data_IF_779677662083
#
_entry.id   IF_779677662083
#
_cell.length_a   1.000
_cell.length_b   1.000
_cell.length_c   1.000
_cell.angle_alpha   90.00
_cell.angle_beta   90.00
_cell.angle_gamma   90.00
#
_symmetry.space_group_name_H-M   'P 1'
#
loop_
_entity.id
_entity.type
_entity.pdbx_description
1 polymer ?
#
# COMPACT_ATOMS: atom_id res chain seq x y z
N UNK A 1 33.30 15.08 34.04
CA UNK A 1 31.75 16.14 33.92
C UNK A 1 32.41 16.15 32.74
N UNK A 2 30.97 16.31 32.31
CA UNK A 2 29.99 16.82 30.86
C UNK A 2 30.40 17.17 29.95
N UNK A 3 30.26 16.59 28.76
CA UNK A 3 29.93 16.75 27.25
C UNK A 3 29.54 15.81 26.60
N UNK A 4 28.63 15.66 25.95
CA UNK A 4 28.60 14.43 24.66
C UNK A 4 27.55 13.58 25.19
N UNK A 5 26.61 13.38 25.95
CA UNK A 5 24.96 12.91 25.67
C UNK A 5 25.23 13.44 24.05
N UNK A 6 25.37 13.04 22.76
CA UNK A 6 24.32 13.60 21.85
C UNK A 6 22.92 12.90 21.99
N UNK A 7 21.84 13.36 22.64
CA UNK A 7 20.72 13.39 22.65
C UNK A 7 20.41 12.40 21.50
N UNK A 8 20.42 10.99 21.36
CA UNK A 8 19.71 9.98 20.27
C UNK A 8 18.31 10.81 20.58
N UNK A 9 17.38 10.84 18.99
CA UNK A 9 16.14 11.19 18.60
C UNK A 9 15.11 10.09 19.38
N UNK A 10 13.79 10.97 20.55
CA UNK A 10 12.90 10.19 21.47
C UNK A 10 12.28 9.71 20.31
N UNK A 11 11.79 8.29 20.57
CA UNK A 11 10.74 7.90 19.59
C UNK A 11 9.47 7.02 20.95
N UNK A 12 8.33 6.66 20.43
CA UNK A 12 7.18 6.17 21.70
C UNK A 12 7.66 5.08 21.87
N UNK A 13 8.61 4.42 21.71
CA UNK A 13 9.48 3.31 21.88
C UNK A 13 10.43 3.24 23.41
N UNK A 14 10.60 4.55 23.65
CA UNK A 14 11.38 5.09 24.82
C UNK A 14 10.98 4.88 25.78
N UNK A 15 11.93 3.69 26.73
CA UNK A 15 11.83 3.65 27.98
C UNK A 15 11.23 4.72 28.84
N UNK A 16 12.00 5.88 28.89
CA UNK A 16 12.24 7.30 29.33
C UNK A 16 10.59 7.93 29.34
N UNK A 17 9.68 7.31 28.33
CA UNK A 17 8.40 7.55 28.46
C UNK A 17 7.61 6.56 28.84
N UNK A 18 8.10 5.87 29.46
CA UNK A 18 7.24 5.11 29.92
C UNK A 18 6.63 4.61 31.72
N UNK A 19 5.44 4.70 32.31
CA UNK A 19 5.33 4.03 33.17
C UNK A 19 6.02 2.87 33.70
N UNK A 20 6.37 2.87 34.75
CA UNK A 20 7.03 1.45 35.85
C UNK A 20 6.13 -0.32 35.40
N UNK A 21 4.62 0.33 34.26
CA UNK A 21 3.91 -0.81 34.21
C UNK A 21 3.64 -1.21 32.99
N UNK A 22 4.49 0.18 31.77
CA UNK A 22 4.75 -0.26 30.62
C UNK A 22 4.25 0.65 29.57
N UNK A 23 3.10 1.37 30.21
CA UNK A 23 2.10 2.14 29.59
C UNK A 23 3.34 3.36 29.41
N UNK A 24 2.57 4.21 28.57
CA UNK A 24 3.17 5.41 27.90
C UNK A 24 2.68 6.38 29.11
N UNK A 25 3.59 7.34 29.61
CA UNK A 25 3.43 8.63 30.62
C UNK A 25 2.53 9.72 30.39
N UNK A 26 1.62 9.70 30.04
CA UNK A 26 0.99 10.65 28.89
C UNK A 26 0.83 12.01 29.71
N UNK A 27 0.71 12.12 30.92
CA UNK A 27 0.60 12.78 32.24
C UNK A 27 2.54 13.81 32.15
N UNK A 28 3.44 12.94 32.01
CA UNK A 28 5.17 13.33 32.18
C UNK A 28 5.32 14.31 30.81
N UNK A 29 4.75 13.58 29.57
CA UNK A 29 4.75 14.14 28.37
C UNK A 29 3.97 15.72 28.71
N UNK A 30 2.81 15.93 28.80
CA UNK A 30 2.26 16.96 28.94
C UNK A 30 2.73 17.96 30.14
N UNK A 31 3.70 17.35 30.75
CA UNK A 31 3.88 18.39 32.01
C UNK A 31 5.46 18.67 31.32
N UNK A 32 6.49 18.07 30.38
CA UNK A 32 7.50 18.32 30.04
C UNK A 32 7.04 19.27 28.73
N UNK A 33 5.84 19.33 28.11
CA UNK A 33 5.62 20.28 26.79
C UNK A 33 5.12 21.79 27.78
N UNK A 34 4.88 21.42 28.95
CA UNK A 34 4.68 22.84 29.52
C UNK A 34 5.21 23.22 30.52
N UNK A 35 7.07 22.72 30.18
CA UNK A 35 8.11 23.36 31.08
C UNK A 35 8.36 23.13 32.40
N UNK A 36 7.61 22.34 32.82
CA UNK A 36 7.61 22.10 34.66
C UNK A 36 8.49 20.58 34.50
N UNK A 37 8.82 20.44 35.91
CA UNK A 37 9.86 19.50 36.39
C UNK A 37 8.88 18.31 36.04
N UNK A 38 9.80 17.10 35.99
CA UNK A 38 9.15 15.99 35.40
C UNK A 38 9.12 14.69 36.96
N UNK A 39 8.35 13.83 36.80
CA UNK A 39 8.64 12.74 37.39
C UNK A 39 9.93 11.83 37.38
N UNK A 40 10.41 11.36 38.17
CA UNK A 40 11.35 10.55 38.26
C UNK A 40 11.83 9.84 36.63
N UNK A 41 10.82 8.98 35.96
CA UNK A 41 10.78 7.62 34.91
C UNK A 41 11.03 9.16 33.29
N UNK A 42 10.64 10.32 33.58
CA UNK A 42 10.26 11.14 32.36
C UNK A 42 11.29 12.51 32.72
N UNK A 43 12.30 12.13 33.75
CA UNK A 43 12.93 13.79 34.45
C UNK A 43 14.27 13.42 33.67
N UNK A 44 14.78 12.47 33.06
CA UNK A 44 15.73 12.22 31.85
C UNK A 44 15.59 12.93 30.53
N UNK A 45 14.67 13.21 30.54
CA UNK A 45 14.10 15.06 29.30
C UNK A 45 14.66 16.23 29.85
N UNK A 46 14.92 16.37 31.34
CA UNK A 46 15.07 17.33 31.59
C UNK A 46 14.28 18.78 31.18
N UNK A 47 14.47 20.05 31.45
CA UNK A 47 13.24 21.34 31.70
C UNK A 47 13.03 21.86 30.02
N UNK A 48 11.92 21.91 29.65
CA UNK A 48 11.47 22.43 28.32
C UNK A 48 11.50 24.13 28.46
N UNK A 49 12.69 25.04 27.22
CA UNK A 49 12.25 25.60 27.49
C UNK A 49 11.31 26.46 26.57
N UNK A 50 10.78 27.81 26.37
CA UNK A 50 10.37 28.34 25.40
C UNK A 50 10.69 28.29 24.25
N UNK A 51 9.93 29.20 23.02
CA UNK A 51 10.08 29.33 21.52
C UNK A 51 10.37 31.10 21.69
N UNK A 52 11.61 31.49 21.35
CA UNK A 52 11.55 32.99 21.58
C UNK A 52 11.26 33.49 19.91
N UNK A 53 10.92 32.26 19.12
CA UNK A 53 10.40 33.31 17.61
C UNK A 53 8.79 32.79 17.25
N UNK A 54 8.01 32.36 18.73
CA UNK A 54 7.01 32.07 18.32
C UNK A 54 5.93 33.21 19.56
N UNK A 55 5.62 34.05 18.81
CA UNK A 55 5.19 34.87 19.29
C UNK A 55 5.26 36.24 19.86
N UNK A 56 5.19 36.45 21.52
CA UNK A 56 5.92 37.32 22.47
C UNK A 56 7.54 35.99 23.10
N UNK A 57 7.59 34.96 22.88
CA UNK A 57 8.51 34.62 23.09
C UNK A 57 8.53 33.43 24.53
N UNK A 58 6.94 33.40 25.29
CA UNK A 58 7.29 32.92 26.25
C UNK A 58 5.73 31.71 26.03
N UNK A 59 5.95 30.74 24.99
CA UNK A 59 5.42 29.70 24.75
C UNK A 59 6.28 28.56 24.42
N UNK A 60 5.35 27.74 24.93
CA UNK A 60 6.05 25.99 24.38
C UNK A 60 6.03 25.57 23.23
N UNK A 61 6.64 25.57 22.45
CA UNK A 61 6.69 24.99 20.48
C UNK A 61 6.99 23.72 20.97
N UNK A 62 6.36 22.87 20.09
CA UNK A 62 7.12 21.56 19.16
C UNK A 62 7.28 21.63 17.67
N UNK A 63 8.63 20.98 17.34
CA UNK A 63 9.15 21.09 16.09
C UNK A 63 9.88 19.75 15.77
N UNK A 64 9.45 19.32 14.21
CA UNK A 64 10.20 18.28 13.44
C UNK A 64 11.89 18.02 14.40
N UNK A 65 12.35 17.95 15.32
CA UNK A 65 13.97 18.28 15.86
C UNK A 65 14.20 18.55 17.04
N UNK A 66 13.48 17.43 17.81
CA UNK A 66 14.15 17.48 19.07
C UNK A 66 13.21 18.11 20.21
N UNK A 67 12.42 18.87 20.22
CA UNK A 67 11.62 20.29 21.06
C UNK A 67 10.64 19.26 21.78
N UNK A 68 9.61 19.07 22.57
CA UNK A 68 8.41 18.50 22.73
C UNK A 68 7.86 17.18 21.68
N UNK A 69 6.75 16.86 22.39
CA UNK A 69 5.91 15.50 21.61
C UNK A 69 4.79 16.22 21.32
N UNK A 70 4.31 15.71 20.06
CA UNK A 70 3.12 15.84 19.93
C UNK A 70 2.55 14.43 18.97
N UNK A 71 1.08 14.12 19.24
CA UNK A 71 -0.09 13.50 18.71
C UNK A 71 -0.24 13.51 16.92
N UNK A 72 0.02 13.06 16.39
CA UNK A 72 0.38 13.37 14.70
C UNK A 72 -0.62 11.98 14.20
N UNK A 73 -1.56 12.35 13.48
CA UNK A 73 -2.27 11.66 12.19
C UNK A 73 -2.03 11.21 11.25
N UNK A 74 -1.39 10.93 10.57
CA UNK A 74 -1.19 9.76 8.87
C UNK A 74 -2.64 9.42 8.12
N UNK A 75 -3.18 10.19 7.42
CA UNK A 75 -4.21 10.39 6.95
C UNK A 75 -4.01 9.77 5.57
N UNK A 76 -4.94 8.46 5.28
CA UNK A 76 -4.68 8.22 3.76
C UNK A 76 -6.50 7.62 3.31
N UNK A 77 -6.47 9.22 2.79
CA UNK A 77 -8.19 8.63 1.74
C UNK A 77 -7.97 8.88 0.65
N UNK A 78 -9.12 8.12 0.32
CA UNK A 78 -9.24 7.49 -0.99
C UNK A 78 -10.96 7.53 -1.62
N UNK A 79 -10.65 8.09 -3.14
CA UNK A 79 -12.17 8.57 -3.49
C UNK A 79 -11.76 8.00 -4.88
N UNK A 80 -12.81 6.33 -4.98
CA UNK A 80 -13.20 5.74 -6.59
C UNK A 80 -14.09 6.15 -7.42
N UNK A 81 -13.73 6.50 -8.51
CA UNK A 81 -15.47 6.20 -9.62
C UNK A 81 -15.02 6.00 -10.51
N UNK A 82 -16.02 5.54 -11.39
CA UNK A 82 -15.84 4.62 -12.30
C UNK A 82 -17.34 3.33 -12.79
N UNK A 83 -17.06 3.26 -14.64
CA UNK A 83 -18.05 2.35 -14.95
C UNK A 83 -17.41 0.70 -15.20
N UNK A 84 -18.14 -0.19 -14.71
CA UNK A 84 -17.97 -1.48 -15.14
C UNK A 84 -19.55 -2.53 -15.73
N UNK A 85 -18.76 -3.28 -16.88
CA UNK A 85 -19.53 -3.78 -17.76
C UNK A 85 -19.38 -5.18 -17.66
N UNK A 86 -20.24 -5.51 -17.74
CA UNK A 86 -20.18 -7.56 -17.86
C UNK A 86 -21.48 -8.01 -19.30
N UNK A 87 -21.17 -8.24 -20.08
CA UNK A 87 -22.42 -9.13 -21.28
C UNK A 87 -21.81 -10.62 -21.07
N UNK A 88 -23.09 -11.42 -21.09
CA UNK A 88 -22.67 -12.51 -20.84
C UNK A 88 -23.48 -12.66 -22.07
N UNK A 89 -22.80 -13.82 -22.94
CA UNK A 89 -24.10 -14.25 -24.05
C UNK A 89 -23.95 -15.53 -24.71
N UNK A 90 -24.87 -16.42 -24.44
CA UNK A 90 -24.93 -17.98 -24.88
C UNK A 90 -25.15 -17.93 -26.33
N UNK A 91 -23.67 -18.01 -27.06
CA UNK A 91 -23.80 -18.41 -28.71
C UNK A 91 -24.67 -19.49 -29.34
N UNK A 92 -24.34 -20.31 -28.60
CA UNK A 92 -25.30 -21.62 -28.62
C UNK A 92 -25.30 -22.35 -27.10
N UNK A 93 -25.66 -23.69 -27.17
CA UNK A 93 -26.11 -24.63 -25.94
C UNK A 93 -24.71 -24.84 -25.38
N UNK A 94 -23.45 -25.03 -26.56
CA UNK A 94 -22.26 -25.30 -25.77
C UNK A 94 -21.24 -24.14 -25.68
N UNK A 95 -21.55 -22.97 -26.30
CA UNK A 95 -20.62 -22.00 -25.86
C UNK A 95 -21.32 -20.61 -25.22
N UNK A 96 -20.54 -20.39 -24.43
CA UNK A 96 -20.98 -19.21 -23.94
C UNK A 96 -19.48 -17.79 -24.35
N UNK A 97 -20.10 -16.51 -24.25
CA UNK A 97 -19.04 -15.31 -24.54
C UNK A 97 -19.25 -14.24 -23.14
N UNK A 98 -18.30 -14.05 -22.74
CA UNK A 98 -18.62 -13.11 -21.30
C UNK A 98 -17.13 -12.15 -21.68
N UNK A 99 -17.98 -10.96 -22.18
CA UNK A 99 -16.98 -9.73 -22.31
C UNK A 99 -17.69 -8.62 -21.27
N UNK A 100 -16.27 -7.26 -21.52
CA UNK A 100 -16.86 -6.00 -20.71
C UNK A 100 -15.76 -5.10 -20.79
N UNK A 101 -16.12 -4.17 -20.23
CA UNK A 101 -15.02 -3.02 -20.03
C UNK A 101 -15.31 -2.30 -19.11
N UNK A 102 -14.15 -1.42 -18.86
CA UNK A 102 -13.79 -1.15 -16.88
C UNK A 102 -12.98 -0.01 -17.50
N UNK A 103 -13.45 1.08 -16.36
CA UNK A 103 -12.93 2.36 -16.49
C UNK A 103 -13.05 2.79 -15.39
N UNK A 104 -12.15 2.99 -14.64
CA UNK A 104 -11.98 3.67 -13.04
C UNK A 104 -10.98 5.20 -12.85
N UNK A 105 -11.51 5.98 -12.11
CA UNK A 105 -10.63 6.91 -11.52
C UNK A 105 -10.56 6.93 -9.96
N UNK A 106 -9.40 7.07 -10.00
CA UNK A 106 -8.70 6.78 -8.51
C UNK A 106 -8.17 8.32 -7.61
N UNK A 107 -8.48 8.61 -6.88
CA UNK A 107 -7.59 9.47 -6.35
C UNK A 107 -7.25 9.33 -4.58
N UNK A 108 -5.72 9.01 -4.14
CA UNK A 108 -5.76 9.14 -2.88
C UNK A 108 -5.19 10.63 -2.15
N UNK A 109 -5.19 10.32 -1.47
CA UNK A 109 -4.69 11.61 -0.32
C UNK A 109 -4.23 11.48 0.91
N UNK A 110 -3.10 11.84 0.52
CA UNK A 110 -1.64 11.25 1.69
C UNK A 110 -1.31 12.59 2.00
N UNK A 111 -1.63 12.60 3.52
CA UNK A 111 -1.40 13.95 4.52
C UNK A 111 -1.18 13.63 5.70
N UNK A 112 -0.21 14.36 6.48
CA UNK A 112 -0.13 14.14 7.91
C UNK A 112 -1.12 15.41 8.77
N UNK A 113 -1.88 15.22 9.78
CA UNK A 113 -1.90 16.36 10.94
C UNK A 113 -1.78 16.24 12.07
N UNK A 114 -1.29 17.53 12.33
CA UNK A 114 -1.38 17.35 14.18
C UNK A 114 -2.59 17.09 14.37
N UNK A 115 -2.89 15.56 15.58
CA UNK A 115 -4.00 15.82 16.00
C UNK A 115 -3.78 15.94 17.61
N UNK A 116 -2.87 15.96 18.15
CA UNK A 116 -2.87 16.66 19.82
C UNK A 116 -1.63 17.04 19.90
N UNK A 117 -1.22 18.39 20.38
CA UNK A 117 -0.66 19.17 20.91
C UNK A 117 0.32 18.60 22.32
N UNK A 118 -0.47 17.73 22.67
CA UNK A 118 0.28 16.93 24.00
C UNK A 118 0.64 18.21 25.08
N UNK A 119 -0.05 19.33 25.46
CA UNK A 119 0.55 20.43 25.81
C UNK A 119 1.13 21.22 25.47
N UNK A 120 1.89 21.47 24.25
CA UNK A 120 2.41 22.57 23.59
C UNK A 120 1.05 23.67 23.16
N UNK A 121 2.00 24.65 22.97
CA UNK A 121 0.92 25.85 22.55
C UNK A 121 1.17 25.73 21.09
N UNK A 122 1.98 25.45 20.07
CA UNK A 122 2.04 25.09 18.82
C UNK A 122 3.01 24.09 18.48
N UNK A 123 2.80 23.68 17.06
CA UNK A 123 3.89 22.82 16.65
C UNK A 123 4.43 23.79 15.47
N UNK A 124 5.54 23.85 15.26
CA UNK A 124 6.27 24.65 13.99
C UNK A 124 6.50 23.61 13.25
N UNK A 125 5.86 23.21 12.03
CA UNK A 125 6.00 22.38 10.58
C UNK A 125 6.67 23.25 9.78
N UNK A 126 7.74 22.39 9.30
CA UNK A 126 8.63 23.18 8.13
C UNK A 126 9.04 22.30 6.86
N UNK A 127 8.23 21.76 7.12
CA UNK A 127 8.35 20.86 5.49
C UNK A 127 8.01 21.11 4.20
N UNK A 128 7.41 22.26 4.24
CA UNK A 128 6.06 22.75 3.40
C UNK A 128 6.74 24.10 2.83
N UNK A 129 7.66 23.95 1.22
CA UNK A 129 8.30 24.60 0.81
C UNK A 129 7.41 26.25 0.80
N UNK A 130 6.19 25.94 0.31
CA UNK A 130 5.47 27.42 0.27
C UNK A 130 5.17 27.94 1.73
N UNK A 131 5.30 27.03 2.78
CA UNK A 131 4.93 27.91 4.07
C UNK A 131 5.45 26.82 5.08
N UNK A 132 7.16 27.75 4.98
CA UNK A 132 8.10 27.32 5.47
C UNK A 132 8.34 27.35 7.16
N UNK A 133 7.53 28.47 7.69
CA UNK A 133 7.25 28.88 9.01
C UNK A 133 6.12 28.39 10.06
N UNK A 134 5.59 27.72 9.34
CA UNK A 134 4.15 27.16 9.78
C UNK A 134 3.64 27.01 11.33
N UNK A 135 3.19 27.92 12.08
CA UNK A 135 2.88 27.19 13.55
C UNK A 135 1.74 26.46 13.26
N UNK A 136 1.19 25.58 13.81
CA UNK A 136 0.07 24.87 13.86
C UNK A 136 0.00 25.09 15.24
N UNK A 137 -1.25 25.93 15.62
CA UNK A 137 -1.58 25.61 17.20
C UNK A 137 -3.21 25.07 17.21
N UNK A 138 -3.77 24.63 16.52
CA UNK A 138 -5.17 24.42 16.55
C UNK A 138 -5.00 22.52 16.14
N UNK A 139 -5.21 21.57 17.21
CA UNK A 139 -5.51 20.25 16.80
C UNK A 139 -6.83 20.01 16.28
N UNK A 140 -6.31 19.09 15.19
CA UNK A 140 -7.41 18.47 14.35
C UNK A 140 -7.34 16.87 14.89
N UNK A 141 -8.10 16.67 15.86
CA UNK A 141 -8.74 14.97 16.39
C UNK A 141 -8.85 14.20 15.14
N UNK A 142 -8.62 12.95 15.50
CA UNK A 142 -8.68 11.82 14.50
C UNK A 142 -9.75 10.97 14.54
N UNK A 143 -10.77 11.36 14.90
CA UNK A 143 -12.19 11.09 15.54
C UNK A 143 -12.93 9.76 14.16
N UNK A 144 -12.97 8.81 15.07
CA UNK A 144 -13.87 7.68 14.00
C UNK A 144 -14.97 8.45 13.66
N UNK A 145 -15.33 7.93 12.64
CA UNK A 145 -16.54 7.94 11.55
C UNK A 145 -16.99 9.85 10.75
N UNK A 146 -15.68 10.24 11.03
CA UNK A 146 -15.59 11.15 9.68
C UNK A 146 -14.78 11.11 8.25
N UNK A 147 -16.29 10.59 7.69
CA UNK A 147 -15.86 10.25 5.97
C UNK A 147 -15.84 11.83 5.24
N UNK A 148 -16.08 12.98 5.69
CA UNK A 148 -16.11 14.02 5.14
C UNK A 148 -15.02 14.95 5.40
N UNK A 149 -14.10 14.28 5.75
CA UNK A 149 -12.73 15.37 6.81
C UNK A 149 -11.68 16.02 5.55
N UNK A 150 -11.75 17.20 6.01
CA UNK A 150 -11.19 17.80 4.93
C UNK A 150 -10.43 19.37 5.78
N UNK A 151 -9.83 18.44 6.65
CA UNK A 151 -8.72 19.38 7.92
C UNK A 151 -7.30 19.68 6.58
N UNK A 152 -7.54 19.08 5.49
CA UNK A 152 -6.13 19.37 5.10
C UNK A 152 -5.96 20.23 3.77
N UNK A 153 -7.19 20.63 3.43
CA UNK A 153 -7.50 21.42 2.18
C UNK A 153 -7.16 22.72 1.93
N UNK A 154 -6.77 23.21 3.53
CA UNK A 154 -5.73 24.91 3.43
C UNK A 154 -4.81 24.30 3.74
N UNK A 155 -4.07 23.84 4.10
CA UNK A 155 -2.75 23.48 4.46
C UNK A 155 -1.86 23.64 5.54
N UNK A 156 -3.15 24.50 6.06
CA UNK A 156 -2.63 25.30 7.65
C UNK A 156 -2.60 24.29 8.86
N UNK A 157 -2.86 22.97 8.70
CA UNK A 157 -3.13 21.75 9.66
C UNK A 157 -2.18 21.03 9.04
N UNK A 158 -1.07 20.43 8.08
CA UNK A 158 -1.12 19.98 7.73
C UNK A 158 1.11 19.72 7.88
N UNK A 159 1.10 18.48 8.24
CA UNK A 159 2.80 19.00 8.40
C UNK A 159 3.17 17.56 8.32
N UNK A 160 4.93 17.02 7.71
CA UNK A 160 5.51 16.58 6.97
C UNK A 160 5.42 16.35 5.38
N UNK A 161 4.08 16.02 4.78
CA UNK A 161 3.90 15.90 3.61
C UNK A 161 2.46 15.88 3.33
N UNK A 162 2.36 16.45 2.01
CA UNK A 162 0.83 16.52 1.07
C UNK A 162 1.05 16.15 -0.11
N UNK A 163 0.72 15.11 -0.16
CA UNK A 163 0.80 14.62 -1.60
C UNK A 163 -0.79 13.85 -1.99
N UNK A 164 -1.28 13.92 -3.37
CA UNK A 164 -2.38 13.32 -4.11
C UNK A 164 -1.64 11.64 -5.31
N UNK A 165 -2.42 10.78 -5.00
CA UNK A 165 -1.87 9.91 -5.91
C UNK A 165 -2.95 10.06 -7.07
N UNK A 166 -3.06 10.39 -8.32
CA UNK A 166 -4.22 9.67 -9.09
C UNK A 166 -3.16 8.47 -9.95
N UNK A 167 -4.62 7.62 -10.03
CA UNK A 167 -4.42 6.82 -10.92
C UNK A 167 -5.84 6.64 -11.99
N UNK A 168 -5.59 6.10 -13.35
CA UNK A 168 -6.67 6.28 -14.11
C UNK A 168 -6.43 4.61 -14.93
N UNK A 169 -7.82 3.92 -14.84
CA UNK A 169 -7.60 2.67 -15.65
C UNK A 169 -8.90 2.46 -16.77
N UNK A 170 -8.61 1.78 -17.97
CA UNK A 170 -9.57 1.96 -18.61
C UNK A 170 -9.10 0.42 -19.66
N UNK A 171 -9.80 -0.17 -19.37
CA UNK A 171 -9.47 -1.60 -20.08
C UNK A 171 -11.13 -2.65 -20.73
N UNK A 172 -11.01 -3.76 -21.16
CA UNK A 172 -11.86 -4.40 -21.80
C UNK A 172 -11.26 -5.76 -21.74
N UNK A 173 -12.12 -6.68 -21.75
CA UNK A 173 -11.93 -8.17 -21.89
C UNK A 173 -13.11 -9.00 -22.54
N UNK A 174 -12.31 -10.11 -22.67
CA UNK A 174 -13.25 -11.20 -23.46
C UNK A 174 -12.88 -12.73 -23.04
N UNK A 175 -13.91 -13.46 -22.27
CA UNK A 175 -13.87 -14.92 -22.17
C UNK A 175 -14.46 -15.61 -22.98
N UNK A 176 -14.26 -16.64 -23.72
CA UNK A 176 -15.01 -17.90 -24.48
C UNK A 176 -14.84 -19.14 -23.52
N UNK A 177 -15.87 -19.75 -23.47
CA UNK A 177 -15.69 -20.83 -22.91
C UNK A 177 -16.73 -21.94 -23.82
N UNK A 178 -16.35 -22.96 -23.95
CA UNK A 178 -16.73 -24.20 -24.72
C UNK A 178 -17.17 -25.07 -23.61
N UNK A 179 -18.69 -26.12 -23.52
CA UNK A 179 -19.02 -27.20 -22.36
C UNK A 179 -19.59 -28.18 -22.82
N UNK A 180 -19.00 -29.20 -22.58
CA UNK A 180 -19.92 -30.42 -23.07
C UNK A 180 -20.10 -31.67 -21.80
N UNK A 181 -20.18 -32.70 -21.48
CA UNK A 181 -20.34 -33.45 -20.95
C UNK A 181 -18.64 -34.09 -20.46
N UNK A 182 -17.99 -33.83 -21.51
CA UNK A 182 -17.07 -34.67 -21.49
C UNK A 182 -15.41 -33.60 -21.72
N UNK A 183 -15.42 -32.40 -22.51
CA UNK A 183 -14.48 -31.59 -22.83
C UNK A 183 -15.43 -30.28 -22.37
N UNK A 184 -14.60 -29.37 -21.52
CA UNK A 184 -14.42 -28.01 -21.14
C UNK A 184 -13.43 -27.01 -21.65
N UNK A 185 -13.52 -26.45 -22.16
CA UNK A 185 -12.47 -25.41 -22.51
C UNK A 185 -12.44 -23.76 -22.37
N UNK A 186 -11.66 -23.24 -22.22
CA UNK A 186 -12.07 -21.44 -21.93
C UNK A 186 -11.02 -20.93 -22.54
N UNK A 187 -10.93 -20.08 -22.99
CA UNK A 187 -9.53 -19.17 -23.65
C UNK A 187 -10.31 -17.54 -23.05
N UNK A 188 -9.79 -16.82 -22.31
CA UNK A 188 -9.87 -15.17 -22.13
C UNK A 188 -8.43 -14.68 -22.09
N UNK A 189 -8.73 -13.16 -22.66
CA UNK A 189 -8.24 -11.84 -23.18
C UNK A 189 -8.56 -10.59 -22.17
N UNK A 190 -7.76 -9.72 -21.76
CA UNK A 190 -7.73 -8.88 -20.98
C UNK A 190 -6.75 -8.07 -21.28
N UNK A 191 -6.98 -6.66 -21.75
CA UNK A 191 -5.82 -5.47 -21.85
C UNK A 191 -6.59 -4.30 -21.27
N UNK A 192 -5.58 -3.50 -20.86
CA UNK A 192 -5.81 -2.17 -20.14
C UNK A 192 -4.87 -1.45 -19.96
N UNK A 193 -5.25 -0.08 -20.11
CA UNK A 193 -4.00 1.08 -19.75
C UNK A 193 -4.16 1.65 -18.85
N UNK A 194 -2.92 1.50 -17.70
CA UNK A 194 -3.45 2.14 -16.49
C UNK A 194 -1.44 3.39 -16.40
N UNK A 195 -2.90 4.90 -15.56
CA UNK A 195 -2.13 5.83 -16.01
C UNK A 195 -1.95 6.39 -14.42
N UNK A 196 -0.63 6.78 -14.30
CA UNK A 196 -0.26 7.13 -13.13
C UNK A 196 -0.27 8.88 -13.22
N UNK A 197 -0.58 9.83 -11.92
CA UNK A 197 0.05 10.76 -12.59
C UNK A 197 -0.30 11.17 -10.42
N UNK A 198 1.24 11.87 -10.06
CA UNK A 198 1.44 12.57 -8.58
C UNK A 198 1.09 14.13 -8.66
N UNK A 199 0.69 14.68 -7.85
CA UNK A 199 0.81 16.36 -7.42
C UNK A 199 1.37 16.20 -6.07
N UNK A 200 2.52 17.05 -5.72
CA UNK A 200 2.94 17.19 -4.29
C UNK A 200 3.08 18.38 -3.80
N UNK A 201 2.28 19.33 -2.40
CA UNK A 201 2.06 20.31 -2.39
C UNK A 201 2.79 20.68 -1.40
N UNK A 202 3.95 20.14 -1.00
CA UNK A 202 5.14 20.66 -0.04
C UNK A 202 6.93 20.52 -0.53
N UNK A 203 6.68 19.67 -1.67
CA UNK A 203 8.04 20.09 -1.77
C UNK A 203 8.40 20.77 -2.87
N UNK A 204 7.36 21.20 -4.10
CA UNK A 204 7.51 21.99 -4.81
C UNK A 204 6.06 23.63 -4.75
N UNK A 205 6.72 24.45 -5.18
CA UNK A 205 6.15 25.56 -5.57
C UNK A 205 5.05 25.20 -5.69
N UNK A 206 3.73 26.20 -5.21
CA UNK A 206 2.41 26.39 -6.32
C UNK A 206 2.96 26.66 -7.13
N UNK A 207 3.45 27.68 -7.49
CA UNK A 207 3.47 28.19 -9.22
C UNK A 207 4.34 27.56 -9.88
N UNK A 208 5.00 26.52 -9.35
CA UNK A 208 6.11 25.21 -10.13
C UNK A 208 4.90 24.43 -10.62
N UNK A 209 5.04 24.45 -12.34
CA UNK A 209 4.34 22.93 -12.80
C UNK A 209 4.83 22.03 -12.55
N UNK A 210 6.06 21.74 -11.87
CA UNK A 210 6.40 20.27 -11.54
C UNK A 210 5.96 19.98 -10.20
N UNK A 211 4.88 20.66 -9.86
CA UNK A 211 4.33 20.54 -8.71
C UNK A 211 3.35 19.12 -9.33
N UNK A 212 2.75 18.87 -10.25
CA UNK A 212 2.29 17.75 -10.94
C UNK A 212 3.18 17.64 -11.42
N UNK A 213 2.65 15.88 -11.66
CA UNK A 213 3.89 15.31 -13.07
C UNK A 213 2.55 15.11 -14.42
N UNK A 214 3.33 15.12 -15.06
CA UNK A 214 2.47 14.63 -16.26
C UNK A 214 2.03 13.12 -16.02
N UNK A 215 0.88 12.55 -16.95
CA UNK A 215 0.58 11.30 -16.56
C UNK A 215 1.04 10.17 -17.54
N UNK A 216 1.55 9.21 -16.98
CA UNK A 216 2.56 7.80 -17.13
C UNK A 216 1.49 7.68 -17.19
N UNK A 217 1.39 6.56 -18.79
CA UNK A 217 0.81 5.27 -19.34
C UNK A 217 1.46 4.28 -19.29
N UNK A 218 0.66 3.20 -18.92
CA UNK A 218 1.64 1.99 -18.88
C UNK A 218 0.02 1.17 -19.35
N UNK A 219 0.36 0.01 -21.35
CA UNK A 219 -0.24 -0.71 -21.35
C UNK A 219 -0.44 -2.38 -20.60
N UNK A 220 -1.10 -2.82 -20.33
CA UNK A 220 -1.20 -4.52 -19.72
C UNK A 220 -2.10 -4.97 -19.79
N UNK A 221 -2.31 -6.64 -19.60
CA UNK A 221 -3.06 -7.61 -20.07
C UNK A 221 -2.66 -8.72 -19.56
N UNK A 222 -3.58 -9.77 -19.99
CA UNK A 222 -3.58 -11.13 -19.30
C UNK A 222 -4.01 -11.98 -20.70
N UNK A 223 -3.30 -13.21 -21.09
CA UNK A 223 -3.93 -14.18 -21.81
C UNK A 223 -4.12 -15.31 -20.95
N UNK A 224 -4.93 -15.66 -21.31
CA UNK A 224 -5.20 -17.26 -20.04
C UNK A 224 -5.86 -18.20 -21.12
N UNK A 225 -5.72 -19.31 -21.16
CA UNK A 225 -6.35 -20.40 -21.63
C UNK A 225 -6.51 -21.78 -21.14
N UNK A 226 -7.55 -23.11 -21.02
CA UNK A 226 -7.10 -23.86 -20.28
C UNK A 226 -8.51 -24.60 -20.77
N UNK A 227 -7.79 -26.34 -20.70
CA UNK A 227 -8.73 -27.22 -20.81
C UNK A 227 -8.93 -28.32 -19.92
N UNK A 228 -10.48 -28.88 -19.56
CA UNK A 228 -10.67 -30.32 -18.52
C UNK A 228 -11.22 -31.28 -19.53
N UNK A 229 -10.67 -32.50 -19.28
CA UNK A 229 -11.24 -33.48 -19.96
C UNK A 229 -11.75 -34.59 -19.12
N UNK A 230 -13.15 -34.64 -19.05
CA UNK A 230 -13.64 -35.67 -18.01
C UNK A 230 -13.41 -37.16 -18.94
N UNK A 231 -12.79 -37.84 -18.35
CA UNK A 231 -12.36 -39.38 -18.78
C UNK A 231 -13.36 -40.45 -18.20
N UNK A 232 -14.22 -40.24 -17.52
CA UNK A 232 -15.23 -40.86 -17.32
C UNK A 232 -15.89 -39.98 -15.95
N UNK A 233 -17.12 -40.50 -15.79
CA UNK A 233 -17.80 -39.56 -14.09
C UNK A 233 -16.97 -39.27 -12.72
N UNK A 234 -15.73 -40.19 -12.64
CA UNK A 234 -14.88 -39.73 -11.86
C UNK A 234 -13.49 -39.78 -12.01
N UNK A 235 -13.06 -39.50 -13.27
CA UNK A 235 -11.88 -39.16 -13.46
C UNK A 235 -11.78 -37.95 -14.24
N UNK A 236 -11.03 -36.59 -14.05
CA UNK A 236 -10.84 -35.97 -15.25
C UNK A 236 -9.27 -35.48 -14.99
N UNK A 237 -9.04 -35.19 -15.89
CA UNK A 237 -7.55 -33.77 -16.37
C UNK A 237 -7.89 -32.98 -16.88
N UNK A 238 -6.89 -31.86 -16.35
CA UNK A 238 -6.76 -30.82 -17.03
C UNK A 238 -5.35 -29.87 -17.01
N UNK A 239 -5.46 -28.80 -18.20
CA UNK A 239 -4.41 -27.76 -18.36
C UNK A 239 -5.00 -26.43 -18.48
N UNK A 240 -4.09 -26.07 -17.64
CA UNK A 240 -3.91 -24.49 -17.62
C UNK A 240 -2.83 -23.31 -18.25
N UNK A 241 -2.63 -22.70 -19.17
CA UNK A 241 -1.80 -21.82 -19.34
C UNK A 241 -1.84 -20.58 -19.28
N UNK A 242 -0.98 -19.70 -19.06
CA UNK A 242 -1.29 -17.86 -18.49
C UNK A 242 0.27 -17.33 -18.85
N UNK A 243 -0.24 -15.67 -19.48
CA UNK A 243 0.40 -14.75 -19.72
C UNK A 243 0.00 -13.78 -18.99
N UNK A 244 0.59 -12.91 -18.41
CA UNK A 244 0.26 -11.76 -17.48
C UNK A 244 1.43 -10.62 -17.53
N UNK A 245 0.83 -9.58 -18.56
CA UNK A 245 1.74 -8.38 -18.41
C UNK A 245 1.64 -7.00 -17.59
N UNK A 246 1.77 -7.60 -16.15
CA UNK A 246 1.46 -6.67 -15.06
C UNK A 246 2.41 -5.25 -14.89
N UNK A 247 1.29 -4.41 -15.48
CA UNK A 247 1.89 -2.83 -15.03
C UNK A 247 2.74 -2.85 -13.54
N UNK A 248 3.36 -1.71 -13.84
CA UNK A 248 3.95 -0.96 -12.45
C UNK A 248 2.58 -0.30 -11.11
N UNK A 249 3.05 -0.56 -10.14
CA UNK A 249 2.51 -0.20 -8.71
C UNK A 249 3.21 1.79 -8.71
N UNK A 250 2.05 2.47 -8.18
CA UNK A 250 2.36 3.66 -8.41
C UNK A 250 3.67 4.21 -7.56
N UNK A 251 4.13 3.38 -6.61
CA UNK A 251 5.42 3.42 -6.05
C UNK A 251 6.33 3.05 -6.89
N UNK A 252 6.76 2.51 -7.74
CA UNK A 252 7.44 1.83 -9.34
C UNK A 252 7.55 2.89 -9.80
N UNK A 253 6.60 3.93 -10.19
CA UNK A 253 6.49 5.07 -11.20
C UNK A 253 7.32 6.47 -10.44
N UNK A 254 6.75 6.94 -9.24
CA UNK A 254 7.27 7.72 -8.55
C UNK A 254 8.60 7.48 -7.51
N UNK A 255 9.97 7.89 -7.70
CA UNK A 255 10.52 7.67 -6.65
C UNK A 255 10.85 8.79 -5.59
N UNK A 256 11.86 8.09 -4.73
CA UNK A 256 11.97 9.48 -3.63
C UNK A 256 11.27 9.96 -2.74
N UNK A 257 10.19 9.98 -3.32
CA UNK A 257 9.19 10.57 -2.70
C UNK A 257 8.78 11.96 -2.90
N UNK A 258 9.23 11.84 -4.66
CA UNK A 258 9.05 12.99 -5.49
C UNK A 258 8.21 13.43 -6.59
N UNK A 259 8.22 13.51 -7.36
CA UNK A 259 7.31 13.70 -8.83
C UNK A 259 8.37 13.30 -9.93
N UNK A 260 9.66 12.42 -9.56
CA UNK A 260 10.62 12.01 -10.31
C UNK A 260 10.13 10.67 -10.95
N UNK A 261 9.71 10.96 -12.06
CA UNK A 261 9.90 9.48 -12.80
C UNK A 261 10.77 8.28 -13.02
N UNK A 262 10.90 7.37 -12.58
CA UNK A 262 11.88 5.83 -12.50
C UNK A 262 12.00 6.12 -13.87
N UNK A 263 13.13 6.44 -14.95
CA UNK A 263 13.07 6.01 -16.33
C UNK A 263 13.23 4.21 -16.42
N UNK A 264 13.67 3.07 -15.76
CA UNK A 264 13.36 1.89 -15.94
C UNK A 264 12.40 0.91 -15.71
N UNK A 265 11.28 1.90 -16.26
CA UNK A 265 9.82 1.55 -15.73
C UNK A 265 9.51 0.33 -16.60
N UNK A 266 9.07 -0.73 -16.24
CA UNK A 266 8.61 -2.03 -17.37
C UNK A 266 7.97 -2.47 -16.63
N UNK A 267 6.83 -3.43 -17.62
CA UNK A 267 5.95 -4.54 -16.98
C UNK A 267 6.54 -5.74 -16.30
N UNK A 268 6.14 -5.98 -14.89
CA UNK A 268 6.34 -7.63 -14.43
C UNK A 268 5.52 -8.53 -15.45
N UNK A 269 6.44 -9.77 -16.17
CA UNK A 269 6.12 -10.68 -16.70
C UNK A 269 5.49 -11.89 -15.90
N UNK A 270 4.37 -12.54 -15.80
CA UNK A 270 4.17 -13.61 -15.27
C UNK A 270 4.31 -14.50 -16.47
N UNK A 271 4.64 -15.48 -16.50
CA UNK A 271 3.84 -16.99 -17.44
C UNK A 271 3.44 -17.87 -16.18
N UNK A 272 2.72 -18.62 -16.57
CA UNK A 272 2.17 -19.79 -15.25
C UNK A 272 1.85 -21.24 -16.46
N UNK A 273 1.95 -22.55 -16.12
CA UNK A 273 1.15 -23.67 -16.33
C UNK A 273 0.99 -24.33 -15.28
N UNK A 274 -0.08 -24.81 -15.65
CA UNK A 274 -0.63 -25.95 -14.27
C UNK A 274 -0.86 -27.22 -15.33
N UNK A 275 -0.83 -28.28 -14.79
CA UNK A 275 -1.37 -29.93 -15.37
C UNK A 275 -1.46 -30.23 -13.87
N UNK A 276 -3.28 -30.97 -13.94
CA UNK A 276 -3.79 -31.33 -12.63
C UNK A 276 -4.97 -32.61 -13.58
N UNK A 277 -5.00 -33.60 -12.35
CA UNK A 277 -5.75 -34.49 -12.46
C UNK A 277 -6.60 -34.92 -10.75
N UNK A 278 -8.08 -35.15 -11.50
CA UNK A 278 -8.60 -35.17 -10.51
C UNK A 278 -9.66 -36.43 -10.47
N UNK A 279 -9.30 -36.76 -9.10
CA UNK A 279 -10.79 -37.70 -8.74
C UNK A 279 -12.41 -37.58 -8.28
N UNK A 280 -13.14 -37.98 -8.32
CA UNK A 280 -14.62 -37.50 -7.73
C UNK A 280 -15.34 -39.19 -8.04
N UNK A 281 -15.72 -39.17 -6.10
CA UNK A 281 -16.55 -39.97 -6.02
C UNK A 281 -17.84 -39.25 -4.60
N UNK A 282 -18.84 -40.08 -4.60
CA UNK A 282 -19.64 -39.94 -3.82
C UNK A 282 -18.78 -39.52 -2.37
N UNK A 283 -17.95 -40.30 -1.52
CA UNK A 283 -17.51 -40.24 -0.40
C UNK A 283 -16.09 -39.58 -0.43
N UNK A 284 -15.33 -39.24 -1.82
CA UNK A 284 -14.17 -39.00 -1.44
C UNK A 284 -13.91 -38.20 -3.12
N UNK A 285 -13.05 -37.26 -2.88
CA UNK A 285 -12.78 -36.03 -4.29
C UNK A 285 -10.93 -35.60 -3.59
N UNK A 286 -10.39 -35.90 -4.68
CA UNK A 286 -8.91 -35.85 -4.74
C UNK A 286 -8.27 -34.77 -6.18
N UNK A 287 -7.21 -33.73 -5.91
CA UNK A 287 -6.75 -33.22 -6.82
C UNK A 287 -5.62 -33.13 -6.65
N UNK A 288 -4.73 -33.44 -7.74
CA UNK A 288 -3.54 -33.37 -7.54
C UNK A 288 -2.79 -32.08 -8.97
N UNK A 289 -2.29 -31.53 -8.70
CA UNK A 289 -1.78 -30.09 -9.36
C UNK A 289 -0.04 -30.02 -9.29
N UNK A 290 0.17 -29.68 -10.46
CA UNK A 290 1.91 -29.55 -11.14
C UNK A 290 1.43 -28.30 -11.72
N UNK A 291 2.06 -27.62 -11.02
CA UNK A 291 2.47 -26.08 -11.03
C UNK A 291 4.06 -25.77 -11.82
N UNK A 292 4.38 -25.03 -12.93
CA UNK A 292 4.95 -24.00 -12.72
C UNK A 292 5.04 -22.70 -13.45
N UNK A 293 5.18 -21.51 -12.34
CA UNK A 293 5.21 -20.16 -12.89
C UNK A 293 6.56 -19.21 -12.78
N UNK A 294 6.92 -18.53 -13.93
CA UNK A 294 7.93 -17.40 -14.22
C UNK A 294 7.54 -16.09 -13.47
N UNK A 295 7.79 -15.73 -12.57
CA UNK A 295 7.35 -14.34 -12.60
C UNK A 295 8.91 -13.08 -12.74
N UNK A 296 8.88 -12.88 -13.94
CA UNK A 296 10.23 -11.98 -14.35
C UNK A 296 9.89 -10.35 -14.70
N UNK A 297 11.05 -9.60 -14.78
CA UNK A 297 10.79 -8.22 -14.63
C UNK A 297 10.71 -7.69 -13.40
N UNK A 298 10.82 -8.16 -12.40
CA UNK A 298 10.35 -7.45 -10.78
C UNK A 298 11.10 -6.47 -10.34
N UNK A 299 10.53 -5.48 -10.27
CA UNK A 299 11.69 -4.61 -9.35
C UNK A 299 11.18 -4.53 -7.83
N UNK A 300 12.31 -4.08 -7.02
CA UNK A 300 12.00 -3.99 -5.98
C UNK A 300 13.05 -3.15 -5.09
N UNK A 301 12.62 -2.35 -4.32
CA UNK A 301 13.95 -1.33 -3.83
C UNK A 301 14.02 -1.92 -2.20
N UNK A 302 15.43 -1.17 -1.60
CA UNK A 302 15.95 -1.56 -0.85
C UNK A 302 16.82 -0.89 -0.07
N UNK A 303 16.04 0.19 1.14
CA UNK A 303 17.05 0.94 1.71
C UNK A 303 18.26 0.27 1.99
N UNK A 304 19.01 0.34 2.43
CA UNK A 304 20.36 0.28 3.06
C UNK A 304 21.72 0.89 3.62
N UNK A 305 22.14 1.33 4.89
CA UNK A 305 22.96 1.58 5.55
C UNK A 305 24.08 1.56 4.78
N UNK A 306 24.78 2.61 4.30
CA UNK A 306 26.02 2.64 3.60
C UNK A 306 27.22 2.38 5.14
N UNK A 307 28.25 2.78 4.98
CA UNK A 307 29.76 2.34 6.08
C UNK A 307 29.64 3.97 7.01
N UNK A 308 28.84 4.97 5.73
CA UNK A 308 28.98 6.06 6.37
C UNK A 308 27.96 6.60 7.15
N UNK A 309 27.09 5.33 7.25
CA UNK A 309 25.48 5.75 8.35
C UNK A 309 24.25 6.41 7.26
N UNK A 310 24.55 6.56 5.99
CA UNK A 310 23.55 7.02 5.22
C UNK A 310 23.07 6.14 4.94
N UNK A 311 21.85 6.03 4.24
CA UNK A 311 20.50 5.48 3.70
C UNK A 311 20.95 6.01 1.96
N UNK A 312 21.02 4.66 1.44
CA UNK A 312 20.73 4.48 0.19
C UNK A 312 20.01 3.35 -0.15
N UNK A 313 19.47 3.99 -1.16
CA UNK A 313 17.91 3.30 -1.98
C UNK A 313 18.55 2.67 -2.94
N UNK A 314 18.71 1.25 -2.70
CA UNK A 314 18.97 0.17 -4.46
C UNK A 314 18.17 -0.02 -5.00
N UNK A 315 17.55 0.21 -5.91
CA UNK A 315 17.06 -0.68 -7.11
C UNK A 315 16.84 -1.27 -8.06
N UNK A 316 16.68 -3.04 -7.49
CA UNK A 316 17.32 -3.52 -8.00
C UNK A 316 16.11 -4.36 -9.05
N UNK A 317 16.62 -4.77 -10.56
CA UNK A 317 15.63 -4.89 -11.96
C UNK A 317 16.05 -6.23 -12.33
N UNK A 318 15.29 -6.62 -13.24
CA UNK A 318 15.59 -8.00 -13.98
C UNK A 318 15.20 -9.17 -12.80
N UNK A 319 14.62 -9.06 -12.18
CA UNK A 319 15.19 -9.88 -10.92
C UNK A 319 13.04 -11.07 -11.28
N UNK A 320 14.14 -12.27 -11.56
CA UNK A 320 12.49 -13.33 -12.07
C UNK A 320 12.50 -14.20 -10.46
N UNK A 321 11.77 -14.58 -10.28
CA UNK A 321 11.00 -15.38 -9.21
C UNK A 321 10.20 -16.76 -9.66
N UNK A 322 10.82 -18.00 -9.71
CA UNK A 322 10.61 -19.04 -10.10
C UNK A 322 9.41 -19.99 -9.06
N UNK A 323 8.39 -20.36 -9.33
CA UNK A 323 7.64 -20.78 -8.30
C UNK A 323 7.18 -21.99 -8.96
N UNK A 324 7.55 -23.36 -8.38
CA UNK A 324 6.92 -24.60 -9.44
C UNK A 324 6.89 -25.59 -8.22
N UNK A 325 6.10 -26.61 -8.28
CA UNK A 325 5.58 -27.36 -7.13
C UNK A 325 4.50 -28.52 -7.26
N UNK A 326 4.58 -29.34 -6.77
CA UNK A 326 3.31 -30.39 -6.56
C UNK A 326 2.26 -29.71 -5.57
N UNK A 327 0.75 -29.64 -5.48
CA UNK A 327 -0.06 -29.44 -4.76
C UNK A 327 -1.02 -30.55 -4.70
N UNK A 328 -1.62 -31.28 -3.27
CA UNK A 328 -2.51 -32.36 -3.50
C UNK A 328 -3.65 -31.41 -2.42
N UNK A 329 -5.15 -31.82 -2.60
CA UNK A 329 -6.17 -31.78 -1.95
C UNK A 329 -6.78 -32.59 -1.82
N UNK A 330 -7.27 -33.33 -1.26
CA UNK A 330 -8.20 -34.08 -0.63
C UNK A 330 -9.46 -33.75 0.17
N UNK A 331 -10.51 -34.11 -0.04
CA UNK A 331 -11.87 -34.23 0.72
C UNK A 331 -12.38 -35.84 0.86
N UNK A 332 -12.16 -36.39 2.25
CA UNK A 332 -12.72 -37.28 2.49
C UNK A 332 -14.26 -36.88 3.10
N UNK A 333 -14.92 -37.97 3.01
CA UNK A 333 -16.97 -37.70 3.22
C UNK A 333 -17.35 -39.21 3.70
N UNK A 334 -16.86 -39.74 4.84
CA UNK A 334 -17.54 -40.97 4.78
C UNK A 334 -18.78 -41.14 4.95
N UNK A 335 -19.47 -40.13 5.87
CA UNK A 335 -21.10 -39.96 6.08
C UNK A 335 -21.08 -38.62 6.05
N UNK A 336 -22.23 -38.04 5.85
CA UNK A 336 -22.73 -36.26 5.61
C UNK A 336 -22.56 -36.06 6.56
N UNK A 337 -22.20 -36.32 7.65
CA UNK A 337 -21.98 -35.73 8.83
C UNK A 337 -20.55 -34.83 9.13
N UNK A 338 -19.53 -35.82 8.97
CA UNK A 338 -18.32 -35.86 8.50
C UNK A 338 -17.47 -35.66 7.31
N UNK A 339 -16.86 -34.17 7.45
CA UNK A 339 -16.11 -34.09 6.33
C UNK A 339 -14.32 -33.81 6.83
N UNK A 340 -13.39 -34.39 6.27
CA UNK A 340 -11.97 -34.26 6.67
C UNK A 340 -11.19 -33.82 5.52
N UNK A 341 -11.01 -32.69 5.29
CA UNK A 341 -9.67 -32.04 4.74
C UNK A 341 -8.31 -31.92 4.59
N UNK A 342 -7.76 -32.59 3.68
CA UNK A 342 -6.32 -32.39 3.70
C UNK A 342 -5.90 -31.58 2.16
N UNK A 343 -4.55 -30.46 2.96
CA UNK A 343 -4.30 -29.62 1.74
C UNK A 343 -2.74 -29.85 2.04
N UNK A 344 -2.08 -30.29 0.96
CA UNK A 344 -0.45 -30.49 1.34
C UNK A 344 0.28 -29.16 0.24
N UNK A 345 0.95 -28.55 0.13
CA UNK A 345 1.89 -27.12 -1.02
C UNK A 345 3.10 -27.83 -0.65
#
# INVERSE_FOLDING_TARGET
GSLLRKLLPIFDTDSRLRNADGTVNFDGIVAYNKGQTLAADTALLGTKGTDPNYLDGTYYTANSGRNGFIRRASMNSHNWSGILSTLIHKLNDNITLTTGIDGRYYRGIHYRRLENLLGNDAYLATSNINNPINYISSESPADFGNFGDNSYKTGNNVLNYWNDGLVSWIGAFAQVEYSTEKLSVFATLNGSNQGFKRIDYFVYEDSDAAQASDWQNFFGGVAKAGANYNINDQHNVFLNAGYTSRQPIFDNVFINFRNDINPDLSNQQITSFELGYGFRTQGFRANVNLYNTNWGNRQFDRTVQNVNNQDILYVFRDVTQVHRGLEIEGNYAPIRQLSLTLCCH
#
